data_IF_552826155256
#
_entry.id   IF_552826155256
#
_cell.length_a   1.000
_cell.length_b   1.000
_cell.length_c   1.000
_cell.angle_alpha   90.00
_cell.angle_beta   90.00
_cell.angle_gamma   90.00
#
_symmetry.space_group_name_H-M   'P 1'
#
loop_
_entity.id
_entity.type
_entity.pdbx_description
1 polymer ?
#
# COMPACT_ATOMS: atom_id res chain seq x y z
N UNK A 1 80.49 25.51 44.76
CA UNK A 1 80.22 24.32 45.03
C UNK A 1 78.69 23.98 44.64
N UNK A 2 78.55 24.42 43.54
CA UNK A 2 77.15 24.66 42.90
C UNK A 2 76.29 23.73 42.18
N UNK A 3 75.77 22.68 42.63
CA UNK A 3 74.60 21.53 42.02
C UNK A 3 73.96 21.93 41.28
N UNK A 4 73.53 22.10 39.52
CA UNK A 4 72.49 22.10 39.02
C UNK A 4 72.05 21.16 39.06
N UNK A 5 70.30 21.62 38.90
CA UNK A 5 69.50 20.81 38.56
C UNK A 5 68.79 20.40 37.55
N UNK A 6 68.69 19.36 36.85
CA UNK A 6 68.75 19.36 35.68
C UNK A 6 66.72 18.85 35.14
N UNK A 7 66.02 19.78 34.98
CA UNK A 7 64.39 19.97 34.68
C UNK A 7 64.04 19.28 33.18
N UNK A 8 63.50 17.50 33.60
CA UNK A 8 63.51 17.21 32.57
C UNK A 8 61.61 17.30 32.06
N UNK A 9 61.31 18.11 30.96
CA UNK A 9 60.16 18.32 30.54
C UNK A 9 59.68 17.60 29.82
N UNK A 10 58.43 16.56 30.38
CA UNK A 10 57.47 16.03 29.84
C UNK A 10 56.76 16.30 28.51
N UNK A 11 56.42 16.05 27.37
CA UNK A 11 56.18 16.81 26.30
C UNK A 11 55.02 15.23 26.43
N UNK A 12 53.83 16.03 26.52
CA UNK A 12 52.64 14.74 26.44
C UNK A 12 52.03 14.86 24.87
N UNK A 13 52.13 13.66 24.34
CA UNK A 13 51.67 13.85 23.01
C UNK A 13 49.91 13.31 23.12
N UNK A 14 49.16 14.87 23.18
CA UNK A 14 47.67 14.03 22.95
C UNK A 14 47.11 13.22 21.28
N UNK A 15 47.23 12.22 21.93
CA UNK A 15 46.56 11.13 20.18
C UNK A 15 44.75 11.90 20.00
N UNK A 16 44.47 13.02 18.86
CA UNK A 16 43.43 13.22 18.67
C UNK A 16 42.83 12.22 17.90
N UNK A 17 41.96 10.66 18.49
CA UNK A 17 41.16 9.98 17.49
C UNK A 17 40.05 10.60 16.75
N UNK A 18 40.29 10.66 15.47
CA UNK A 18 39.48 11.38 14.44
C UNK A 18 38.65 9.80 14.08
N UNK A 19 37.49 10.22 14.98
CA UNK A 19 35.92 9.16 14.13
C UNK A 19 35.81 9.68 13.33
N UNK A 20 36.11 8.98 12.13
CA UNK A 20 35.47 9.28 10.66
C UNK A 20 34.01 8.41 10.82
N UNK A 21 32.86 9.55 10.66
CA UNK A 21 31.88 9.30 10.34
C UNK A 21 31.76 8.83 9.07
N UNK A 22 31.36 6.99 8.47
CA UNK A 22 31.28 6.75 6.95
C UNK A 22 29.83 7.57 6.96
N UNK A 23 29.92 8.19 5.54
CA UNK A 23 28.31 8.47 5.35
C UNK A 23 27.51 7.25 5.53
N UNK A 24 26.39 7.08 5.60
CA UNK A 24 25.25 5.77 5.43
C UNK A 24 24.99 6.09 3.92
N UNK A 25 25.63 5.25 3.20
CA UNK A 25 25.36 5.29 1.96
C UNK A 25 23.89 4.37 1.68
N UNK A 26 23.42 5.75 1.38
CA UNK A 26 21.77 5.58 0.71
C UNK A 26 22.16 4.69 -0.54
N UNK A 27 21.07 3.54 0.24
CA UNK A 27 21.21 2.62 -1.27
C UNK A 27 20.03 2.81 -2.53
N UNK A 28 20.30 3.41 -3.62
CA UNK A 28 19.36 3.24 -4.76
C UNK A 28 18.33 2.81 -4.03
N UNK A 29 17.04 3.38 -4.78
CA UNK A 29 15.72 2.92 -4.69
C UNK A 29 15.83 1.63 -5.80
N UNK A 30 15.43 0.84 -5.39
CA UNK A 30 15.28 -0.61 -6.55
C UNK A 30 14.65 0.32 -7.63
N UNK A 31 15.07 -0.25 -8.71
CA UNK A 31 14.14 0.45 -9.88
C UNK A 31 13.26 -1.09 -10.12
N UNK A 32 12.36 -0.41 -10.94
CA UNK A 32 11.06 -1.50 -11.49
C UNK A 32 11.56 -2.66 -11.45
N UNK A 33 10.98 -3.86 -11.14
CA UNK A 33 11.11 -5.12 -11.61
C UNK A 33 9.92 -6.16 -11.71
N UNK A 34 9.85 -6.50 -12.85
CA UNK A 34 9.39 -7.72 -13.17
C UNK A 34 9.72 -9.15 -12.21
N UNK A 35 8.67 -10.03 -11.23
CA UNK A 35 8.65 -10.78 -11.12
C UNK A 35 7.86 -11.67 -11.03
N UNK A 36 7.98 -13.10 -11.26
CA UNK A 36 6.98 -14.13 -11.30
C UNK A 36 6.04 -14.54 -9.67
N UNK A 37 4.82 -14.44 -9.97
CA UNK A 37 3.78 -14.83 -8.86
C UNK A 37 2.76 -16.11 -9.26
N UNK A 38 3.35 -16.97 -9.04
CA UNK A 38 3.10 -18.47 -9.79
C UNK A 38 3.27 -18.31 -11.62
N UNK A 39 2.33 -18.34 -11.96
CA UNK A 39 2.19 -18.23 -13.70
C UNK A 39 1.32 -16.80 -14.20
N UNK A 40 1.62 -16.19 -13.20
CA UNK A 40 1.57 -14.67 -13.35
C UNK A 40 2.73 -13.95 -13.37
N UNK A 41 2.57 -12.53 -14.23
CA UNK A 41 4.05 -11.80 -13.88
C UNK A 41 3.43 -10.25 -13.74
N UNK A 42 3.99 -10.20 -12.20
CA UNK A 42 3.90 -8.90 -11.50
C UNK A 42 5.05 -7.65 -11.69
N UNK A 43 4.78 -6.68 -10.95
CA UNK A 43 5.77 -5.51 -10.83
C UNK A 43 5.73 -4.91 -9.57
N UNK A 44 7.17 -5.15 -9.29
CA UNK A 44 7.31 -5.05 -7.96
C UNK A 44 8.15 -3.71 -7.87
N UNK A 45 7.58 -2.76 -6.83
CA UNK A 45 8.84 -1.85 -6.33
C UNK A 45 9.41 -1.42 -5.00
N UNK A 46 10.00 -1.46 -4.55
CA UNK A 46 10.88 -1.69 -3.33
C UNK A 46 11.64 -0.29 -3.09
N UNK A 47 11.34 0.47 -2.50
CA UNK A 47 12.01 1.90 -1.78
C UNK A 47 13.08 1.48 -1.22
N UNK A 48 14.32 2.20 -1.29
CA UNK A 48 15.48 1.96 -0.44
C UNK A 48 15.55 1.52 1.05
N UNK A 49 14.57 2.31 2.17
CA UNK A 49 14.09 1.56 3.47
C UNK A 49 12.61 1.37 3.77
N UNK A 50 12.42 0.27 2.91
CA UNK A 50 11.05 -0.08 3.39
C UNK A 50 10.38 -0.60 4.79
N UNK A 51 9.34 -0.38 5.54
CA UNK A 51 8.45 -0.27 6.01
C UNK A 51 7.56 -1.24 6.37
N UNK A 52 6.70 -1.44 5.51
CA UNK A 52 5.50 -2.03 5.50
C UNK A 52 5.73 -2.47 3.46
N UNK A 53 4.56 -3.32 3.05
CA UNK A 53 4.35 -3.68 1.96
C UNK A 53 3.02 -3.98 1.54
N UNK A 54 2.91 -3.59 0.29
CA UNK A 54 1.34 -3.80 -0.52
C UNK A 54 1.24 -4.50 -1.77
N UNK A 55 0.50 -5.16 -1.64
CA UNK A 55 -0.38 -6.28 -3.25
C UNK A 55 -1.34 -5.34 -3.71
N UNK A 56 -1.01 -5.12 -4.62
CA UNK A 56 -1.86 -3.78 -5.38
C UNK A 56 -2.70 -4.60 -6.28
N UNK A 57 -3.60 -4.26 -6.01
CA UNK A 57 -4.84 -5.23 -7.09
C UNK A 57 -5.26 -3.99 -7.94
N UNK A 58 -5.16 -3.89 -9.25
CA UNK A 58 -5.81 -2.90 -9.99
C UNK A 58 -7.52 -2.85 -10.63
N UNK A 59 -8.08 -1.80 -11.02
CA UNK A 59 -9.27 -2.10 -11.36
C UNK A 59 -9.74 -2.66 -12.56
N UNK A 60 -10.84 -2.33 -13.49
CA UNK A 60 -11.18 -3.52 -14.65
C UNK A 60 -9.88 -3.11 -16.02
N UNK A 61 -8.98 -2.40 -15.99
CA UNK A 61 -8.35 -1.90 -17.05
C UNK A 61 -7.10 -2.71 -16.72
N UNK A 62 -6.74 -3.17 -15.18
CA UNK A 62 -5.73 -4.24 -15.14
C UNK A 62 -4.60 -3.27 -14.56
N UNK A 63 -3.48 -3.49 -15.70
CA UNK A 63 -2.15 -2.89 -15.14
C UNK A 63 -1.47 -1.83 -16.05
N UNK A 64 -3.11 -0.82 -15.65
CA UNK A 64 -2.86 0.36 -16.47
C UNK A 64 -2.13 1.80 -15.32
N UNK A 65 -1.39 2.66 -16.16
CA UNK A 65 -1.36 3.75 -15.46
C UNK A 65 -1.88 4.56 -14.82
N UNK A 66 -2.51 5.03 -15.72
CA UNK A 66 -3.92 5.70 -15.20
C UNK A 66 -4.73 5.00 -14.14
N UNK A 67 -4.61 3.46 -13.73
CA UNK A 67 -5.14 3.56 -12.39
C UNK A 67 -5.38 3.60 -11.38
N UNK A 68 -5.44 4.06 -9.92
CA UNK A 68 -5.31 4.87 -9.09
C UNK A 68 -4.46 4.44 -8.20
N UNK A 69 -4.20 3.07 -8.01
CA UNK A 69 -2.77 2.62 -7.44
C UNK A 69 -1.76 2.80 -8.30
N UNK A 70 -1.57 2.82 -9.34
CA UNK A 70 -0.45 2.66 -10.16
C UNK A 70 -0.05 3.47 -10.41
N UNK A 71 -0.77 5.13 -10.85
CA UNK A 71 -0.17 6.38 -11.02
C UNK A 71 0.25 7.39 -9.25
N UNK A 72 -0.26 6.33 -8.80
CA UNK A 72 0.09 6.49 -6.98
C UNK A 72 1.12 5.87 -6.35
N UNK A 73 1.45 4.62 -7.22
CA UNK A 73 2.76 3.97 -6.41
C UNK A 73 3.89 4.45 -6.01
N UNK A 74 4.31 5.45 -6.88
CA UNK A 74 5.58 5.93 -6.53
C UNK A 74 5.60 7.12 -5.27
N UNK A 75 4.38 7.70 -4.61
CA UNK A 75 4.39 7.99 -3.67
C UNK A 75 3.91 7.06 -2.08
N UNK A 76 3.75 5.94 -2.71
CA UNK A 76 3.95 5.05 -1.84
C UNK A 76 4.62 4.42 -1.52
N UNK A 77 5.57 4.20 -2.18
CA UNK A 77 6.91 4.11 -2.54
C UNK A 77 7.73 5.06 -1.54
N UNK A 78 7.89 6.77 -1.74
CA UNK A 78 8.16 7.26 -1.13
C UNK A 78 7.65 7.24 0.24
N UNK A 79 6.53 6.99 0.91
CA UNK A 79 6.09 6.76 2.47
C UNK A 79 6.72 5.19 2.67
N UNK A 80 7.84 4.65 2.04
CA UNK A 80 8.30 3.24 2.73
C UNK A 80 7.42 2.09 2.53
N UNK A 81 6.34 2.40 1.48
CA UNK A 81 5.72 1.01 1.14
C UNK A 81 6.10 0.68 0.11
N UNK A 82 6.50 -0.99 0.11
CA UNK A 82 6.88 -1.38 -1.18
C UNK A 82 5.72 -2.00 -1.67
N UNK A 83 5.54 -2.00 -2.95
CA UNK A 83 4.52 -2.60 -3.79
C UNK A 83 4.74 -3.81 -5.00
N UNK A 84 3.58 -4.23 -4.77
CA UNK A 84 3.52 -5.59 -6.01
C UNK A 84 2.30 -5.43 -6.45
N UNK A 85 2.44 -4.76 -8.07
CA UNK A 85 1.14 -4.76 -8.59
C UNK A 85 1.05 -6.24 -9.66
N UNK A 86 -0.29 -6.33 -9.12
CA UNK A 86 -0.57 -7.86 -9.51
C UNK A 86 -1.83 -7.81 -10.69
N UNK A 87 -1.59 -8.69 -12.02
CA UNK A 87 -2.84 -8.80 -12.79
C UNK A 87 -3.78 -9.65 -12.09
N UNK A 88 -5.21 -9.22 -12.61
CA UNK A 88 -5.94 -10.39 -11.95
C UNK A 88 -6.17 -11.84 -12.42
N UNK A 89 -6.76 -12.62 -11.37
CA UNK A 89 -6.39 -14.22 -11.43
C UNK A 89 -4.87 -14.59 -10.56
N UNK A 90 -4.25 -13.47 -10.49
CA UNK A 90 -3.09 -14.20 -9.43
C UNK A 90 -3.06 -14.82 -8.78
N UNK A 91 -2.61 -15.47 -7.80
CA UNK A 91 -2.59 -16.27 -6.34
C UNK A 91 -2.01 -15.23 -5.25
N UNK A 92 -3.37 -14.63 -4.89
CA UNK A 92 -2.76 -13.60 -3.63
C UNK A 92 -2.19 -14.02 -2.46
N UNK A 93 -2.34 -15.19 -2.34
CA UNK A 93 -1.68 -15.84 -0.97
C UNK A 93 -0.47 -15.71 -1.08
N UNK A 94 0.28 -16.08 -2.79
CA UNK A 94 1.56 -16.04 -2.91
C UNK A 94 2.10 -14.79 -2.74
N UNK A 95 1.58 -13.75 -3.84
CA UNK A 95 1.62 -12.57 -3.86
C UNK A 95 2.16 -12.16 -2.39
N UNK A 96 1.22 -12.42 -1.59
CA UNK A 96 1.56 -11.60 0.39
C UNK A 96 2.25 -12.77 1.04
N UNK A 97 2.68 -13.68 0.29
CA UNK A 97 4.06 -14.19 0.58
C UNK A 97 5.04 -13.50 0.36
N UNK A 98 4.93 -13.79 -0.72
CA UNK A 98 6.51 -13.14 -1.56
C UNK A 98 6.80 -11.85 -1.00
N UNK A 99 5.80 -10.74 -0.84
CA UNK A 99 5.87 -9.26 -0.08
C UNK A 99 6.38 -9.18 1.57
N UNK A 100 6.11 -10.57 2.09
CA UNK A 100 6.12 -10.39 3.37
C UNK A 100 7.71 -10.78 3.50
N UNK A 101 8.18 -11.32 2.69
CA UNK A 101 9.68 -11.71 3.22
C UNK A 101 10.35 -10.10 2.22
N UNK A 102 9.45 -9.59 1.90
CA UNK A 102 10.55 -8.03 1.31
C UNK A 102 9.68 -7.11 2.50
N UNK A 103 9.18 -7.02 3.59
CA UNK A 103 8.85 -6.46 4.53
C UNK A 103 7.32 -6.50 5.12
N UNK A 104 7.13 -6.68 6.38
CA UNK A 104 6.18 -6.87 6.74
C UNK A 104 5.69 -5.50 7.95
N UNK A 105 4.49 -5.22 7.78
CA UNK A 105 3.00 -5.55 7.91
C UNK A 105 2.94 -5.46 5.83
N UNK A 106 2.01 -7.06 5.83
CA UNK A 106 1.65 -6.81 4.07
C UNK A 106 0.20 -6.36 3.99
N UNK A 107 0.07 -5.34 3.06
CA UNK A 107 -1.76 -4.65 2.67
C UNK A 107 -1.71 -5.42 1.59
N UNK A 108 -3.02 -5.85 1.56
CA UNK A 108 -4.06 -6.25 0.27
C UNK A 108 -4.79 -4.97 0.01
N UNK A 109 -4.41 -4.85 -1.06
CA UNK A 109 -5.12 -3.65 -1.79
C UNK A 109 -5.75 -3.70 -3.39
N UNK A 110 -7.53 -3.47 -2.72
CA UNK A 110 -8.14 -3.60 -4.19
C UNK A 110 -9.00 -1.96 -4.59
N UNK A 111 -8.64 -2.03 -5.68
CA UNK A 111 -9.41 -0.89 -6.53
C UNK A 111 -10.74 -1.42 -7.47
N UNK A 112 -11.90 -0.71 -7.27
CA UNK A 112 -12.34 -1.04 -8.22
C UNK A 112 -13.01 -2.67 -8.47
N UNK A 113 -12.80 -3.00 -9.38
CA UNK A 113 -13.19 -4.65 -9.87
C UNK A 113 -11.98 -5.37 -9.07
N UNK A 114 -10.84 -4.56 -9.00
CA UNK A 114 -9.72 -5.37 -8.07
C UNK A 114 -10.42 -5.65 -6.35
N UNK A 115 -11.08 -5.18 -6.16
CA UNK A 115 -12.01 -5.31 -4.54
C UNK A 115 -12.40 -6.55 -4.94
N UNK A 116 -13.21 -7.17 -5.58
CA UNK A 116 -13.44 -8.44 -5.82
C UNK A 116 -12.77 -9.45 -5.94
N UNK A 117 -11.48 -9.11 -6.53
CA UNK A 117 -10.55 -10.06 -6.29
C UNK A 117 -9.98 -10.46 -4.92
N UNK A 118 -9.87 -9.43 -4.43
CA UNK A 118 -9.13 -8.65 -3.12
C UNK A 118 -9.87 -9.72 -2.24
N UNK A 119 -11.12 -9.13 -2.42
CA UNK A 119 -12.00 -9.79 -1.21
C UNK A 119 -12.43 -11.95 -1.16
N UNK A 120 -12.16 -12.28 -3.11
CA UNK A 120 -12.06 -13.57 -3.05
C UNK A 120 -10.81 -14.26 -2.63
N UNK A 121 -9.42 -13.39 -2.91
CA UNK A 121 -8.69 -13.83 -2.28
C UNK A 121 -8.76 -14.25 -0.85
N UNK A 122 -8.91 -13.22 0.25
CA UNK A 122 -9.06 -13.22 1.38
C UNK A 122 -10.28 -14.54 1.87
N UNK A 123 -11.42 -14.41 1.32
CA UNK A 123 -12.21 -15.49 1.68
C UNK A 123 -11.54 -16.59 1.39
N UNK A 124 -10.89 -17.13 0.34
CA UNK A 124 -10.50 -18.28 -0.03
C UNK A 124 -8.88 -18.42 0.76
N UNK A 125 -8.59 -18.26 1.69
CA UNK A 125 -7.65 -17.89 2.34
C UNK A 125 -6.58 -17.41 2.54
N UNK A 126 -6.59 -16.63 1.70
CA UNK A 126 -5.18 -15.55 1.54
C UNK A 126 -5.68 -14.42 2.68
N UNK A 127 -3.74 -14.41 3.45
CA UNK A 127 -3.75 -13.71 4.82
C UNK A 127 -2.92 -12.69 4.85
N UNK A 128 -3.50 -11.39 4.63
CA UNK A 128 -2.89 -10.13 4.69
C UNK A 128 -2.88 -9.60 6.12
N UNK A 129 -1.93 -8.82 6.31
CA UNK A 129 -2.14 -8.40 7.62
C UNK A 129 -2.93 -7.09 7.94
N UNK A 130 -3.32 -6.77 6.76
CA UNK A 130 -4.29 -6.00 6.12
C UNK A 130 -5.09 -5.61 5.05
N UNK A 131 -6.39 -5.47 5.03
CA UNK A 131 -7.43 -4.88 3.45
C UNK A 131 -7.89 -3.59 3.46
N UNK A 132 -7.21 -3.43 2.09
CA UNK A 132 -8.00 -1.71 2.03
C UNK A 132 -8.52 -2.36 0.46
N UNK A 133 -9.91 -1.58 0.58
CA UNK A 133 -11.33 -1.68 -1.01
C UNK A 133 -11.43 -0.39 -0.74
N UNK A 134 -11.03 0.04 -1.90
CA UNK A 134 -11.01 1.20 -2.51
C UNK A 134 -12.10 1.61 -3.93
N UNK A 135 -12.95 2.40 -3.81
CA UNK A 135 -14.45 2.32 -4.76
C UNK A 135 -15.23 0.76 -5.38
N UNK A 136 -14.79 -0.35 -4.66
CA UNK A 136 -15.67 -1.48 -4.98
C UNK A 136 -16.78 -1.31 -4.95
N UNK A 137 -17.39 -2.59 -5.57
CA UNK A 137 -18.60 -3.61 -5.50
C UNK A 137 -18.33 -3.92 -4.09
N UNK A 138 -19.22 -3.63 -3.30
CA UNK A 138 -19.37 -4.07 -1.36
C UNK A 138 -20.51 -4.69 -1.28
N UNK A 139 -21.58 -4.36 -1.91
CA UNK A 139 -22.95 -5.38 -1.11
C UNK A 139 -23.48 -5.84 -2.55
N UNK A 140 -24.62 -6.82 -2.37
CA UNK A 140 -25.72 -7.20 -3.63
C UNK A 140 -26.43 -5.81 -3.89
N UNK A 141 -26.86 -5.35 -4.84
CA UNK A 141 -27.10 -5.72 -6.06
C UNK A 141 -25.77 -5.71 -7.49
N UNK A 142 -24.58 -5.17 -6.44
CA UNK A 142 -23.27 -4.86 -7.51
C UNK A 142 -22.95 -6.23 -7.74
N UNK A 143 -22.06 -6.24 -8.78
CA UNK A 143 -21.22 -7.36 -9.54
C UNK A 143 -20.30 -7.59 -8.58
N UNK A 144 -20.36 -9.41 -8.39
CA UNK A 144 -18.98 -9.70 -7.37
C UNK A 144 -19.08 -9.07 -6.39
N UNK A 145 -19.93 -8.62 -5.42
CA UNK A 145 -19.86 -7.81 -4.01
C UNK A 145 -18.32 -8.61 -3.22
N UNK A 146 -17.77 -7.82 -2.92
CA UNK A 146 -16.96 -8.50 -1.51
C UNK A 146 -17.53 -8.84 -0.36
N UNK A 147 -18.94 -8.72 0.07
CA UNK A 147 -19.22 -9.76 1.08
C UNK A 147 -19.63 -11.01 0.56
N UNK A 148 -20.03 -11.34 -0.90
CA UNK A 148 -20.51 -12.24 -0.98
C UNK A 148 -19.21 -13.34 -1.33
N UNK A 149 -18.29 -12.64 -1.77
CA UNK A 149 -16.21 -13.08 -1.84
C UNK A 149 -16.62 -13.60 -0.68
N UNK A 150 -16.21 -12.80 0.21
CA UNK A 150 -15.67 -13.23 2.08
C UNK A 150 -16.70 -14.11 2.38
N UNK A 151 -18.06 -14.40 2.22
CA UNK A 151 -18.94 -15.05 3.05
C UNK A 151 -18.94 -14.75 4.40
N UNK A 152 -18.58 -13.97 5.03
CA UNK A 152 -18.68 -13.38 6.53
C UNK A 152 -17.36 -12.86 6.67
N UNK A 153 -18.22 -12.00 7.98
CA UNK A 153 -17.17 -10.75 8.56
C UNK A 153 -15.77 -11.51 8.84
N UNK A 154 -15.91 -12.41 9.64
CA UNK A 154 -14.94 -13.13 10.32
C UNK A 154 -13.72 -12.90 9.51
N UNK A 155 -13.57 -13.27 8.53
CA UNK A 155 -12.47 -13.68 7.83
C UNK A 155 -11.69 -12.51 7.66
N UNK A 156 -12.28 -11.10 7.99
CA UNK A 156 -11.59 -9.93 7.57
C UNK A 156 -10.37 -9.91 8.79
N UNK A 157 -9.39 -9.30 7.77
CA UNK A 157 -8.35 -9.23 8.95
C UNK A 157 -9.01 -7.27 9.24
N UNK A 158 -8.02 -6.47 9.96
CA UNK A 158 -8.07 -5.13 9.94
C UNK A 158 -8.36 -4.39 8.18
N UNK A 159 -9.44 -3.96 8.37
CA UNK A 159 -9.88 -3.60 7.08
C UNK A 159 -9.91 -1.95 6.89
N UNK A 160 -9.56 -1.45 5.87
CA UNK A 160 -9.72 0.11 5.20
C UNK A 160 -10.81 0.22 4.18
N UNK A 161 -12.26 1.26 4.10
CA UNK A 161 -13.15 1.33 3.05
C UNK A 161 -12.41 2.84 3.08
N UNK A 162 -12.65 2.94 1.40
CA UNK A 162 -12.07 3.84 1.24
C UNK A 162 -13.12 4.57 -0.49
N UNK A 163 -13.66 5.41 -0.08
CA UNK A 163 -14.77 5.82 -0.86
C UNK A 163 -14.94 7.41 -1.46
N UNK A 164 -15.27 7.48 -2.56
CA UNK A 164 -15.76 8.86 -2.58
C UNK A 164 -17.14 9.10 -2.74
N UNK A 165 -17.52 10.66 -2.08
CA UNK A 165 -19.06 10.94 -2.04
C UNK A 165 -19.86 11.39 -3.53
N UNK A 166 -18.90 11.65 -4.07
CA UNK A 166 -19.19 12.04 -5.48
C UNK A 166 -18.92 11.39 -6.62
N UNK A 167 -18.94 9.43 -6.13
CA UNK A 167 -18.90 8.46 -7.06
C UNK A 167 -20.04 7.92 -7.40
N UNK A 168 -19.82 8.28 -8.90
CA UNK A 168 -21.13 8.36 -9.67
C UNK A 168 -21.42 6.48 -10.81
N UNK A 169 -20.64 6.01 -9.91
CA UNK A 169 -20.26 4.58 -11.15
C UNK A 169 -21.75 3.31 -10.88
N UNK A 170 -22.10 3.46 -11.44
CA UNK A 170 -23.22 2.34 -11.11
C UNK A 170 -22.86 0.91 -10.63
N UNK A 171 -21.59 0.54 -11.11
CA UNK A 171 -21.08 -0.59 -10.87
C UNK A 171 -20.51 -0.79 -9.49
N UNK A 172 -20.31 0.51 -8.43
CA UNK A 172 -20.14 0.14 -7.51
C UNK A 172 -20.34 1.50 -6.36
N UNK A 173 -21.86 1.16 -6.29
CA UNK A 173 -23.43 2.08 -5.40
C UNK A 173 -21.98 2.52 -4.34
N UNK A 174 -22.36 3.73 -4.20
CA UNK A 174 -21.91 4.22 -2.59
C UNK A 174 -22.59 3.89 -1.61
N UNK A 175 -23.88 4.16 -2.03
CA UNK A 175 -25.10 3.86 -0.76
C UNK A 175 -24.69 2.36 0.14
N UNK A 176 -23.88 1.62 -1.08
CA UNK A 176 -23.41 0.04 -0.55
C UNK A 176 -22.13 0.13 0.75
N UNK A 177 -21.66 1.18 0.97
CA UNK A 177 -20.61 1.64 1.64
C UNK A 177 -20.62 1.94 3.16
N UNK A 178 -21.52 2.68 3.75
CA UNK A 178 -21.56 2.25 4.66
C UNK A 178 -22.33 0.95 5.29
N UNK A 179 -23.39 0.18 4.87
CA UNK A 179 -23.81 -0.92 5.31
C UNK A 179 -23.27 -2.19 5.35
N UNK A 180 -22.06 -1.74 4.33
CA UNK A 180 -20.87 -2.70 4.24
C UNK A 180 -19.80 -2.76 5.83
N UNK A 181 -19.48 -1.62 5.69
CA UNK A 181 -18.55 -1.21 6.96
C UNK A 181 -19.81 -1.66 8.30
N UNK A 182 -20.90 -1.70 8.55
CA UNK A 182 -21.43 -2.10 9.45
C UNK A 182 -21.86 -3.67 9.78
N UNK A 183 -21.99 -4.33 8.18
CA UNK A 183 -21.66 -5.74 8.07
C UNK A 183 -20.55 -6.00 8.82
N UNK A 184 -19.24 -5.86 8.58
CA UNK A 184 -18.10 -5.66 8.68
C UNK A 184 -18.20 -6.13 10.72
N UNK A 185 -19.02 -5.72 11.49
CA UNK A 185 -18.82 -5.76 12.68
C UNK A 185 -17.64 -5.16 13.29
N UNK A 186 -17.36 -3.85 13.36
CA UNK A 186 -16.02 -3.42 13.76
C UNK A 186 -14.89 -3.47 13.36
N UNK A 187 -14.55 -5.04 12.46
CA UNK A 187 -13.30 -5.18 11.33
C UNK A 187 -12.55 -3.91 10.02
N UNK A 188 -13.99 -3.43 9.70
CA UNK A 188 -13.74 -2.50 9.02
C UNK A 188 -13.87 -0.77 9.31
N UNK A 189 -13.31 -0.11 8.95
CA UNK A 189 -12.95 1.51 9.10
C UNK A 189 -13.25 1.81 7.82
N UNK A 190 -13.95 2.97 8.26
CA UNK A 190 -14.09 4.22 6.85
C UNK A 190 -13.76 5.28 6.61
N UNK A 191 -13.22 5.67 5.50
CA UNK A 191 -12.81 6.85 5.11
C UNK A 191 -13.35 7.24 3.84
N UNK A 192 -14.23 8.72 3.78
CA UNK A 192 -14.83 9.29 2.99
C UNK A 192 -13.53 10.33 2.54
N UNK A 193 -13.53 10.22 1.16
CA UNK A 193 -12.96 11.31 0.46
C UNK A 193 -13.72 12.30 -0.11
N UNK A 194 -13.37 13.40 -0.24
CA UNK A 194 -14.50 14.35 -0.90
C UNK A 194 -13.32 14.76 -2.59
N UNK A 195 -14.46 15.64 -3.64
CA UNK A 195 -13.96 16.27 -4.27
C UNK A 195 -13.18 15.33 -5.47
N UNK A 196 -12.89 15.95 -6.59
CA UNK A 196 -12.05 14.95 -7.27
C UNK A 196 -13.40 14.70 -8.63
N UNK A 197 -12.49 14.24 -9.40
CA UNK A 197 -13.40 14.09 -11.04
C UNK A 197 -13.13 15.24 -11.93
N UNK A 198 -14.04 14.50 -13.12
CA UNK A 198 -14.08 15.74 -14.36
C UNK A 198 -14.01 14.92 -15.70
N UNK A 199 -13.92 13.46 -15.78
CA UNK A 199 -13.85 12.24 -16.41
C UNK A 199 -15.44 12.18 -17.20
N UNK A 200 -15.69 11.56 -18.52
CA UNK A 200 -16.73 11.53 -18.85
C UNK A 200 -17.27 10.28 -18.25
N UNK A 201 -16.32 8.94 -18.36
CA UNK A 201 -17.10 7.77 -17.76
C UNK A 201 -16.79 8.03 -16.63
N UNK A 202 -18.05 7.74 -15.63
CA UNK A 202 -18.18 7.77 -14.36
C UNK A 202 -17.35 6.88 -13.48
N UNK A 203 -17.15 5.64 -14.26
CA UNK A 203 -16.59 4.50 -13.44
C UNK A 203 -14.63 4.59 -14.20
N UNK A 204 -14.29 5.72 -14.65
CA UNK A 204 -13.23 5.80 -15.14
C UNK A 204 -11.96 6.23 -13.99
N UNK A 205 -10.80 6.13 -14.45
CA UNK A 205 -9.76 6.22 -13.51
C UNK A 205 -9.61 7.94 -13.11
N UNK A 206 -9.84 8.93 -14.39
CA UNK A 206 -10.34 10.01 -14.06
C UNK A 206 -11.45 10.88 -13.37
N UNK A 207 -12.26 9.66 -13.13
CA UNK A 207 -13.54 10.19 -12.46
C UNK A 207 -13.75 10.86 -10.89
N UNK A 208 -14.75 10.90 -10.00
CA UNK A 208 -14.63 10.90 -8.99
C UNK A 208 -14.45 9.39 -7.86
N UNK A 209 -14.84 8.38 -8.75
CA UNK A 209 -14.46 6.91 -9.40
C UNK A 209 -12.94 6.76 -8.80
N UNK A 210 -12.48 7.10 -10.09
CA UNK A 210 -10.80 6.81 -9.43
C UNK A 210 -9.93 8.22 -8.95
N UNK A 211 -11.07 9.00 -8.17
CA UNK A 211 -9.85 10.00 -7.10
C UNK A 211 -9.52 10.72 -7.53
N UNK A 212 -9.92 11.46 -9.05
CA UNK A 212 -8.77 12.24 -10.01
C UNK A 212 -8.41 13.29 -8.81
N UNK A 213 -7.70 13.91 -8.67
CA UNK A 213 -7.73 15.04 -8.38
C UNK A 213 -7.40 15.06 -6.41
N UNK A 214 -7.68 13.64 -5.97
CA UNK A 214 -7.54 13.24 -4.17
C UNK A 214 -6.50 12.67 -4.32
N UNK A 215 -5.35 11.94 -5.17
CA UNK A 215 -4.55 11.84 -5.01
C UNK A 215 -3.19 11.48 -4.05
N UNK A 216 -3.04 12.79 -3.12
CA UNK A 216 -2.98 12.63 -1.55
C UNK A 216 -3.38 12.28 -0.75
N UNK A 217 -4.82 12.52 -0.74
CA UNK A 217 -5.64 12.14 0.44
C UNK A 217 -5.56 10.56 0.31
N UNK A 218 -5.87 9.86 -0.93
CA UNK A 218 -6.04 8.34 -0.81
C UNK A 218 -4.31 7.88 -0.43
N UNK A 219 -3.43 8.46 -1.17
CA UNK A 219 -1.75 7.62 -0.31
C UNK A 219 -1.77 8.19 0.78
N UNK A 220 -2.15 9.35 1.13
CA UNK A 220 -2.31 9.37 3.31
C UNK A 220 -2.91 8.69 3.58
N UNK A 221 -4.29 8.54 3.19
CA UNK A 221 -4.93 7.28 3.91
C UNK A 221 -4.42 5.91 4.12
N UNK A 222 -4.27 5.17 2.73
CA UNK A 222 -3.17 4.20 3.17
C UNK A 222 -2.20 4.17 3.98
N UNK A 223 -1.25 5.21 3.81
CA UNK A 223 0.21 5.10 4.30
C UNK A 223 0.17 5.26 5.67
N UNK A 224 -1.67 5.95 6.63
CA UNK A 224 -1.73 5.96 7.95
C UNK A 224 -2.34 4.67 8.25
N UNK A 225 -2.75 3.80 7.19
CA UNK A 225 -3.33 2.39 8.00
C UNK A 225 -2.27 1.67 7.43
N UNK A 226 -1.82 1.19 6.60
CA UNK A 226 -0.61 0.58 6.40
C UNK A 226 0.82 0.63 7.38
N UNK A 227 1.52 1.89 7.92
CA UNK A 227 2.51 2.33 8.25
C UNK A 227 2.09 2.93 10.75
N UNK A 228 1.75 1.86 11.01
CA UNK A 228 1.35 1.97 12.13
C UNK A 228 2.48 1.95 13.00
#
# INVERSE_FOLDING_TARGET
MQSGGLIMRAIGAALILATIALPAALLPARAQQRVAIGDKEAILHVPANPRASAVLVPGKGGIDPADPLLRNREALNARGIATLTVPHGTRLGQAIEHMRQIKAPVALIGMSAGVSFAARGVGRGAKPDMLILISGSLLPPGKLPAQEALKTAAVLPPTLVMANRNDACDLTPVAAVEPFVAWAGGRATLQWIGGGGGGRDPCGPSSAHGFMGADREVVDGIARFVIR
#
